data_IF_963340721094
#
_entry.id   IF_963340721094
#
_cell.length_a   1.000
_cell.length_b   1.000
_cell.length_c   1.000
_cell.angle_alpha   90.00
_cell.angle_beta   90.00
_cell.angle_gamma   90.00
#
_symmetry.space_group_name_H-M   'P 1'
#
loop_
_entity.id
_entity.type
_entity.pdbx_description
1 polymer ?
#
# COMPACT_ATOMS: atom_id res chain seq x y z
N UNK A 1 41.78 4.22 -7.90
CA UNK A 1 40.76 3.95 -8.96
C UNK A 1 40.39 5.38 -8.30
N UNK A 2 39.87 6.09 -8.73
CA UNK A 2 38.33 7.55 -8.74
C UNK A 2 37.24 6.88 -9.18
N UNK A 3 36.16 6.22 -8.67
CA UNK A 3 34.82 6.05 -9.28
C UNK A 3 33.88 7.28 -8.77
N UNK A 4 33.46 7.24 -10.58
CA UNK A 4 32.11 8.47 -9.45
C UNK A 4 31.01 7.95 -10.27
N UNK A 5 29.58 7.37 -9.39
CA UNK A 5 28.21 7.57 -10.01
C UNK A 5 27.48 8.86 -10.50
N UNK A 6 27.07 8.95 -11.68
CA UNK A 6 26.60 10.04 -12.12
C UNK A 6 24.79 9.62 -12.62
N UNK A 7 24.32 10.90 -12.28
CA UNK A 7 22.80 11.30 -12.54
C UNK A 7 22.71 11.62 -13.77
N UNK A 8 21.87 10.67 -14.83
CA UNK A 8 22.06 11.36 -16.14
C UNK A 8 20.79 12.22 -16.41
N UNK A 9 19.83 12.34 -15.39
CA UNK A 9 18.80 13.23 -15.76
C UNK A 9 17.90 12.17 -16.47
N UNK A 10 17.21 12.92 -17.90
CA UNK A 10 16.83 11.99 -18.84
C UNK A 10 17.59 11.14 -19.82
N UNK A 11 18.87 11.49 -20.28
CA UNK A 11 19.57 11.06 -20.54
C UNK A 11 20.27 11.83 -21.86
N UNK A 12 19.37 12.52 -21.85
CA UNK A 12 19.93 13.65 -22.69
C UNK A 12 21.03 14.81 -21.97
N UNK A 13 22.39 15.00 -23.11
CA UNK A 13 23.10 16.45 -22.88
C UNK A 13 22.78 17.06 -21.28
N UNK A 14 21.54 17.72 -22.07
CA UNK A 14 21.05 18.76 -21.52
C UNK A 14 20.43 19.06 -20.08
N UNK A 15 20.20 17.65 -19.85
CA UNK A 15 20.15 16.97 -18.42
C UNK A 15 20.98 16.87 -17.67
N UNK A 16 22.25 16.97 -17.59
CA UNK A 16 23.29 16.65 -17.13
C UNK A 16 23.46 17.93 -16.11
N UNK A 17 23.93 17.71 -15.29
CA UNK A 17 24.51 18.73 -14.46
C UNK A 17 26.20 19.13 -14.84
N UNK A 18 26.48 20.57 -14.90
CA UNK A 18 28.09 20.76 -14.76
C UNK A 18 29.19 19.73 -14.45
N UNK A 19 28.49 19.24 -13.14
CA UNK A 19 29.68 18.22 -12.95
C UNK A 19 29.69 16.54 -12.85
N UNK A 20 28.79 16.24 -13.46
CA UNK A 20 28.29 15.07 -14.31
C UNK A 20 29.09 15.32 -15.15
N UNK A 21 28.51 16.44 -15.95
CA UNK A 21 29.52 16.47 -17.43
C UNK A 21 31.19 16.49 -17.58
N UNK A 22 31.62 16.78 -16.56
CA UNK A 22 33.22 17.21 -16.33
C UNK A 22 33.28 15.67 -16.33
N UNK A 23 32.88 15.23 -15.51
CA UNK A 23 33.35 13.37 -14.44
C UNK A 23 33.26 12.87 -15.90
N UNK A 24 32.06 12.98 -16.75
CA UNK A 24 32.14 11.80 -17.82
C UNK A 24 33.37 12.13 -19.07
N UNK A 25 33.87 13.47 -18.91
CA UNK A 25 35.07 14.03 -19.81
C UNK A 25 36.29 13.23 -19.09
N UNK A 26 36.52 12.90 -18.16
CA UNK A 26 37.61 12.67 -17.30
C UNK A 26 37.43 11.08 -17.38
N UNK A 27 36.84 10.52 -17.44
CA UNK A 27 36.83 9.45 -17.44
C UNK A 27 37.50 8.34 -18.26
N UNK A 28 38.53 7.44 -17.90
CA UNK A 28 39.38 6.48 -18.78
C UNK A 28 38.35 5.01 -18.87
N UNK A 29 36.66 4.78 -18.05
CA UNK A 29 35.91 3.88 -18.66
C UNK A 29 34.90 4.37 -18.33
N UNK A 30 33.76 4.21 -18.88
CA UNK A 30 32.25 4.34 -18.86
C UNK A 30 31.29 3.18 -18.15
N UNK A 31 30.81 3.08 -17.47
CA UNK A 31 29.55 2.08 -17.41
C UNK A 31 28.26 2.69 -17.50
N UNK A 32 27.25 1.53 -17.74
CA UNK A 32 25.93 2.00 -17.55
C UNK A 32 24.77 1.11 -19.10
N UNK A 33 23.63 1.08 -18.72
CA UNK A 33 22.52 0.92 -19.29
C UNK A 33 23.15 1.51 -20.73
N UNK A 34 22.79 0.16 -22.03
CA UNK A 34 23.00 0.73 -23.03
C UNK A 34 22.47 1.82 -23.87
N UNK A 35 21.09 2.24 -23.05
CA UNK A 35 20.61 3.32 -23.50
C UNK A 35 21.30 4.63 -23.10
N UNK A 36 21.68 4.66 -22.02
CA UNK A 36 22.88 5.91 -21.52
C UNK A 36 23.90 5.64 -22.11
N UNK A 37 24.69 4.90 -22.46
CA UNK A 37 25.83 4.99 -23.32
C UNK A 37 25.78 5.38 -24.66
N UNK A 38 24.52 5.27 -25.38
CA UNK A 38 23.94 5.94 -26.36
C UNK A 38 23.63 7.22 -26.74
N UNK A 39 23.52 7.72 -25.77
CA UNK A 39 23.18 9.37 -25.53
C UNK A 39 24.39 10.19 -24.82
N UNK A 40 25.28 9.59 -24.88
CA UNK A 40 26.88 10.35 -24.35
C UNK A 40 27.35 11.63 -25.15
N UNK A 41 27.26 12.73 -24.39
CA UNK A 41 28.04 13.47 -25.28
C UNK A 41 29.14 13.38 -25.59
N UNK A 42 29.62 14.50 -26.84
CA UNK A 42 31.09 14.30 -27.73
C UNK A 42 32.26 14.49 -26.60
N UNK A 43 32.79 13.81 -27.12
CA UNK A 43 34.39 13.40 -26.52
C UNK A 43 34.53 12.87 -25.07
N UNK A 44 33.58 12.16 -24.57
CA UNK A 44 33.55 10.93 -23.85
C UNK A 44 34.49 9.92 -24.25
N UNK A 45 35.59 9.32 -23.67
CA UNK A 45 35.84 7.63 -23.99
C UNK A 45 35.05 6.89 -24.49
N UNK A 46 35.88 6.39 -25.58
CA UNK A 46 35.12 4.96 -26.41
C UNK A 46 34.95 4.00 -25.24
N UNK A 47 36.19 3.85 -24.70
CA UNK A 47 35.90 2.62 -23.61
C UNK A 47 35.02 2.70 -22.91
N UNK A 48 34.04 1.88 -23.04
CA UNK A 48 32.30 2.01 -22.83
C UNK A 48 32.07 0.56 -22.87
N UNK A 49 31.77 -0.11 -21.44
CA UNK A 49 30.73 -1.66 -21.39
C UNK A 49 29.22 -1.17 -20.93
N UNK A 50 28.26 -1.94 -21.53
CA UNK A 50 27.08 -1.99 -20.84
C UNK A 50 26.88 -2.78 -20.01
N UNK A 51 26.98 -2.83 -18.53
CA UNK A 51 27.00 -3.16 -17.16
C UNK A 51 25.44 -2.45 -16.22
N UNK A 52 25.18 -3.16 -15.39
CA UNK A 52 23.47 -2.48 -14.82
C UNK A 52 23.54 -3.57 -13.13
N UNK A 53 24.26 -4.39 -13.29
CA UNK A 53 24.11 -5.06 -12.31
C UNK A 53 25.59 -4.87 -11.06
N UNK A 54 25.16 -4.74 -9.65
CA UNK A 54 26.73 -4.51 -9.10
C UNK A 54 27.81 -5.43 -9.11
N UNK A 55 27.51 -6.64 -9.48
CA UNK A 55 28.20 -7.64 -9.87
C UNK A 55 29.11 -7.62 -10.59
N UNK A 56 28.53 -7.40 -11.94
CA UNK A 56 29.02 -7.32 -13.30
C UNK A 56 30.56 -6.08 -13.33
N UNK A 57 29.58 -4.71 -12.61
CA UNK A 57 30.01 -3.56 -12.74
C UNK A 57 31.69 -3.89 -12.09
N UNK A 58 31.67 -4.31 -10.81
CA UNK A 58 32.44 -4.80 -9.69
C UNK A 58 33.63 -5.52 -10.58
N UNK A 59 33.17 -6.36 -11.38
CA UNK A 59 34.22 -7.41 -12.30
C UNK A 59 34.96 -6.06 -13.43
N UNK A 60 33.96 -5.57 -13.79
CA UNK A 60 34.62 -4.82 -15.33
C UNK A 60 35.56 -3.35 -14.64
N UNK A 61 35.27 -2.71 -13.61
CA UNK A 61 36.11 -1.99 -12.95
C UNK A 61 37.39 -3.03 -12.46
N UNK A 62 37.69 -4.10 -11.79
CA UNK A 62 39.10 -5.05 -11.64
C UNK A 62 39.45 -4.96 -12.78
N UNK A 63 39.21 -5.76 -13.49
CA UNK A 63 39.75 -5.71 -14.84
C UNK A 63 40.40 -4.81 -15.67
N UNK A 64 39.80 -3.49 -15.08
CA UNK A 64 39.92 -2.36 -16.47
C UNK A 64 41.86 -1.79 -16.37
N UNK A 65 42.18 -2.19 -14.94
CA UNK A 65 43.08 -0.81 -14.55
C UNK A 65 42.70 0.65 -15.20
N UNK A 66 42.22 1.03 -15.09
CA UNK A 66 41.42 2.43 -14.94
C UNK A 66 41.87 3.08 -13.96
N UNK A 67 42.26 4.39 -13.86
CA UNK A 67 42.28 4.96 -13.17
C UNK A 67 40.71 5.96 -12.71
N UNK A 68 40.56 6.43 -13.63
CA UNK A 68 38.91 7.22 -13.26
C UNK A 68 37.46 6.46 -14.26
N UNK A 69 36.80 5.87 -13.53
CA UNK A 69 34.98 5.26 -13.96
C UNK A 69 34.36 5.81 -13.34
N UNK A 70 33.71 6.33 -14.40
CA UNK A 70 32.01 7.11 -14.55
C UNK A 70 30.88 5.81 -14.69
N UNK A 71 29.76 5.79 -13.63
CA UNK A 71 29.13 4.52 -13.50
C UNK A 71 27.70 5.58 -13.96
N UNK A 72 27.30 5.63 -14.81
CA UNK A 72 25.59 6.25 -15.02
C UNK A 72 24.26 5.64 -14.47
N UNK A 73 23.98 6.08 -14.20
CA UNK A 73 22.06 5.96 -13.79
C UNK A 73 21.36 7.08 -14.37
N UNK A 74 20.51 6.41 -14.77
CA UNK A 74 18.90 7.09 -14.95
C UNK A 74 18.92 8.10 -13.70
N UNK A 75 17.86 8.71 -14.07
CA UNK A 75 17.67 9.71 -13.62
C UNK A 75 18.43 10.82 -12.23
N UNK A 76 18.35 10.64 -11.49
CA UNK A 76 18.90 10.91 -9.95
C UNK A 76 19.33 9.48 -9.28
N UNK A 77 20.51 9.63 -8.95
CA UNK A 77 21.40 8.55 -8.11
C UNK A 77 20.88 8.29 -6.90
N UNK A 78 19.75 9.39 -6.31
CA UNK A 78 19.37 9.05 -4.62
C UNK A 78 17.99 8.54 -4.72
N UNK A 79 17.32 8.90 -6.24
CA UNK A 79 15.75 8.88 -6.48
C UNK A 79 15.47 7.32 -6.78
N UNK A 80 14.88 6.32 -5.84
CA UNK A 80 14.84 4.70 -6.32
C UNK A 80 15.91 3.86 -7.24
N UNK A 81 17.25 4.33 -7.16
CA UNK A 81 18.33 4.40 -7.83
C UNK A 81 18.96 3.26 -7.36
N UNK A 82 19.07 2.12 -8.01
CA UNK A 82 20.46 1.15 -8.01
C UNK A 82 21.77 1.34 -7.15
N UNK A 83 21.97 2.84 -7.44
CA UNK A 83 23.44 3.49 -7.05
C UNK A 83 23.59 2.98 -5.89
N UNK A 84 22.81 3.29 -4.72
CA UNK A 84 22.74 3.15 -3.14
C UNK A 84 23.40 1.91 -3.11
N UNK A 85 22.69 0.71 -3.13
CA UNK A 85 23.56 -0.64 -3.28
C UNK A 85 24.67 -0.69 -3.94
N UNK A 86 25.48 -0.34 -5.01
CA UNK A 86 26.68 -0.29 -5.64
C UNK A 86 27.27 0.90 -4.56
N UNK A 87 27.13 1.74 -3.95
CA UNK A 87 28.10 2.54 -2.70
C UNK A 87 28.35 2.11 -2.00
N UNK A 88 27.33 1.44 -1.56
CA UNK A 88 27.48 -0.17 -0.24
C UNK A 88 28.73 -0.87 -0.37
N UNK A 89 28.66 -1.75 -1.45
CA UNK A 89 29.23 -2.56 -2.16
C UNK A 89 31.19 -1.89 -2.31
N UNK A 90 30.77 -1.04 -2.96
CA UNK A 90 32.18 -0.37 -3.36
C UNK A 90 32.83 0.17 -2.21
N UNK A 91 32.18 0.81 -0.85
CA UNK A 91 32.99 1.27 0.16
C UNK A 91 33.40 -0.29 1.13
N UNK A 92 32.53 -1.36 0.62
CA UNK A 92 33.11 -2.47 1.41
C UNK A 92 34.41 -3.09 1.23
N UNK A 93 34.74 -2.59 -0.67
CA UNK A 93 35.74 -3.25 -1.09
C UNK A 93 37.12 -2.16 -0.74
N UNK A 94 36.67 -0.88 -0.12
CA UNK A 94 37.90 0.23 0.42
C UNK A 94 37.82 1.71 -0.49
N UNK A 95 36.78 1.36 -1.46
CA UNK A 95 37.36 2.48 -2.04
C UNK A 95 35.66 3.54 -1.77
N UNK A 96 36.03 4.99 -2.72
CA UNK A 96 35.66 5.71 -1.77
C UNK A 96 34.53 6.57 -3.38
N UNK A 97 33.66 5.85 -3.20
CA UNK A 97 33.09 6.12 -4.37
C UNK A 97 32.28 8.07 -4.47
N UNK A 98 32.07 8.56 -5.42
CA UNK A 98 31.91 9.90 -5.41
C UNK A 98 30.91 9.86 -6.13
N UNK A 99 29.38 10.49 -5.87
CA UNK A 99 27.73 10.51 -6.24
C UNK A 99 27.51 11.80 -6.47
N UNK A 100 27.26 12.10 -7.91
CA UNK A 100 26.88 12.67 -8.58
C UNK A 100 25.23 12.77 -8.51
N UNK A 101 24.39 13.73 -8.42
CA UNK A 101 23.17 14.16 -8.41
C UNK A 101 22.77 13.84 -9.98
N UNK A 102 21.18 13.86 -10.44
CA UNK A 102 20.95 14.25 -11.68
C UNK A 102 19.23 14.65 -11.67
N UNK A 103 18.72 14.88 -12.57
CA UNK A 103 17.25 15.47 -12.76
C UNK A 103 16.18 14.28 -12.51
N UNK A 104 15.72 14.02 -11.79
CA UNK A 104 15.04 12.91 -11.49
C UNK A 104 13.47 12.92 -12.15
N UNK A 105 12.78 11.86 -12.51
CA UNK A 105 11.73 12.33 -13.37
C UNK A 105 10.59 12.79 -12.32
N UNK A 106 10.48 12.83 -11.16
CA UNK A 106 9.19 13.56 -10.26
C UNK A 106 9.51 15.18 -10.92
N UNK A 107 11.21 15.67 -10.62
CA UNK A 107 11.20 16.98 -10.98
C UNK A 107 11.19 17.46 -12.45
N UNK A 108 11.09 16.32 -12.90
CA UNK A 108 10.78 16.75 -14.46
C UNK A 108 9.39 16.81 -14.75
N UNK A 109 8.39 15.94 -14.25
CA UNK A 109 7.41 16.18 -14.15
C UNK A 109 6.49 17.32 -13.62
N UNK A 110 7.08 17.77 -12.24
CA UNK A 110 6.52 19.17 -11.43
C UNK A 110 6.86 20.11 -12.30
N UNK A 111 7.97 20.30 -12.77
CA UNK A 111 8.53 21.28 -14.20
C UNK A 111 7.31 21.43 -15.65
N UNK A 112 7.36 20.51 -15.86
CA UNK A 112 6.23 20.17 -16.98
C UNK A 112 5.10 20.64 -16.47
N UNK A 113 4.09 20.34 -15.59
CA UNK A 113 2.55 20.45 -14.89
C UNK A 113 3.00 22.18 -14.29
N UNK A 114 3.94 22.81 -14.41
CA UNK A 114 3.89 24.21 -13.48
C UNK A 114 3.83 24.03 -11.85
N UNK A 115 3.99 22.81 -11.32
CA UNK A 115 3.60 22.44 -9.92
C UNK A 115 4.49 22.20 -9.13
N UNK A 116 4.70 22.78 -7.72
CA UNK A 116 5.38 22.21 -6.58
C UNK A 116 5.38 20.80 -6.34
N UNK A 117 6.00 20.40 -6.18
CA UNK A 117 5.80 19.01 -5.73
C UNK A 117 6.64 17.98 -4.10
N UNK A 118 6.70 19.23 -3.08
CA UNK A 118 7.26 18.78 -1.79
C UNK A 118 6.12 18.35 -1.22
N UNK A 119 4.79 18.68 -1.84
CA UNK A 119 3.38 18.04 -0.62
C UNK A 119 3.06 16.34 -1.66
N UNK A 120 3.79 15.92 -3.20
CA UNK A 120 3.77 15.12 -3.24
C UNK A 120 4.35 13.88 -2.69
N UNK A 121 3.30 12.69 -2.49
CA UNK A 121 3.72 11.82 -2.07
C UNK A 121 4.36 10.59 -3.04
N UNK A 122 5.51 10.08 -2.97
CA UNK A 122 6.72 9.67 -3.58
C UNK A 122 6.51 7.96 -3.41
N UNK A 123 6.07 7.03 -4.77
CA UNK A 123 5.56 6.09 -4.54
C UNK A 123 6.83 5.29 -5.76
N UNK A 124 7.63 4.04 -5.67
CA UNK A 124 8.32 3.13 -6.60
C UNK A 124 7.16 2.00 -7.26
N UNK A 125 6.79 1.86 -8.20
CA UNK A 125 5.77 0.72 -8.99
C UNK A 125 7.18 0.29 -10.00
N UNK A 126 8.36 0.35 -9.69
CA UNK A 126 8.94 0.50 -10.83
C UNK A 126 9.84 -1.17 -10.31
N UNK A 127 9.34 -2.31 -10.63
CA UNK A 127 9.73 -3.58 -10.38
C UNK A 127 9.68 -4.19 -9.05
N UNK A 128 8.52 -3.38 -8.08
CA UNK A 128 7.90 -3.52 -7.17
C UNK A 128 6.72 -3.70 -6.99
N UNK A 129 6.08 -4.66 -5.97
CA UNK A 129 4.22 -5.02 -6.16
C UNK A 129 3.96 -3.38 -5.13
N UNK A 130 3.32 -2.62 -5.72
CA UNK A 130 2.51 -1.47 -5.27
C UNK A 130 0.72 -1.69 -5.29
N UNK A 131 0.14 -1.32 -4.13
CA UNK A 131 -1.14 -1.33 -4.01
C UNK A 131 -1.42 0.22 -4.05
N UNK A 132 -1.37 0.70 -5.53
CA UNK A 132 -1.92 2.14 -5.97
C UNK A 132 -3.22 2.88 -4.84
N UNK A 133 -4.13 1.92 -4.29
CA UNK A 133 -5.54 1.86 -3.66
C UNK A 133 -4.76 2.73 -2.17
N UNK A 134 -4.18 1.98 -1.63
CA UNK A 134 -3.59 1.83 -0.28
C UNK A 134 -2.56 2.99 -0.33
N UNK A 135 -1.97 3.53 -1.40
CA UNK A 135 -1.08 4.59 -1.00
C UNK A 135 -1.44 6.04 -1.77
N UNK A 136 -2.83 5.88 -2.50
CA UNK A 136 -3.34 6.81 -2.59
C UNK A 136 -4.73 7.10 -1.40
N UNK A 137 -4.97 6.67 -0.69
CA UNK A 137 -5.85 6.59 0.67
C UNK A 137 -5.41 8.02 1.78
N UNK A 138 -3.72 7.89 1.35
CA UNK A 138 -3.57 9.12 2.22
C UNK A 138 -3.67 10.28 2.22
N UNK A 139 -3.99 10.63 1.43
CA UNK A 139 -5.10 12.04 0.77
C UNK A 139 -3.78 13.39 -0.14
N UNK A 140 -2.75 13.10 -0.54
CA UNK A 140 -2.21 13.40 -1.08
C UNK A 140 -1.44 12.81 -2.52
N UNK A 141 -1.52 14.23 -3.47
CA UNK A 141 -1.07 13.75 -4.40
C UNK A 141 0.05 12.81 -4.54
N UNK A 142 -0.36 11.71 -5.29
CA UNK A 142 0.52 10.63 -5.13
C UNK A 142 1.65 10.24 -6.56
N UNK A 143 2.64 10.59 -6.90
CA UNK A 143 3.70 10.53 -7.78
C UNK A 143 4.11 8.78 -7.69
N UNK A 144 3.87 8.02 -8.82
CA UNK A 144 4.03 6.74 -9.12
C UNK A 144 5.32 6.56 -10.30
N UNK A 145 6.79 6.28 -9.82
CA UNK A 145 7.40 5.61 -10.62
C UNK A 145 7.32 4.26 -11.17
N UNK A 146 6.70 4.55 -12.57
CA UNK A 146 6.06 3.33 -13.00
C UNK A 146 7.69 2.34 -14.07
N UNK A 147 7.39 0.98 -13.98
CA UNK A 147 8.22 0.33 -15.60
C UNK A 147 7.75 -0.91 -15.06
N UNK A 148 8.02 -1.84 -15.87
CA UNK A 148 7.59 -3.51 -16.37
C UNK A 148 5.87 -3.44 -16.31
N UNK A 149 5.58 -4.28 -15.77
CA UNK A 149 4.32 -4.41 -15.37
C UNK A 149 3.58 -3.34 -14.97
N UNK A 150 3.76 -2.87 -14.10
CA UNK A 150 2.91 -1.37 -13.30
C UNK A 150 3.41 -0.34 -14.12
N UNK A 151 2.32 -0.35 -15.63
CA UNK A 151 2.56 1.15 -16.43
C UNK A 151 0.96 1.90 -16.03
N UNK A 152 1.14 3.30 -16.56
CA UNK A 152 0.69 3.97 -15.99
C UNK A 152 -1.17 4.03 -15.71
N UNK A 153 -1.33 3.23 -16.87
CA UNK A 153 -2.52 2.50 -17.45
C UNK A 153 -2.94 1.77 -16.30
N UNK A 154 -2.04 0.12 -15.95
CA UNK A 154 -2.21 -0.66 -14.81
C UNK A 154 -2.65 0.07 -13.84
N UNK A 155 -1.98 0.83 -13.31
CA UNK A 155 -2.15 2.00 -12.35
C UNK A 155 -3.72 2.40 -12.31
N UNK A 156 -3.90 2.99 -12.96
CA UNK A 156 -5.12 3.58 -13.22
C UNK A 156 -6.19 3.11 -13.30
N UNK A 157 -6.03 1.57 -13.96
CA UNK A 157 -7.22 0.76 -14.18
C UNK A 157 -7.53 -0.08 -12.75
N UNK A 158 -6.50 -0.29 -11.86
CA UNK A 158 -6.46 -0.74 -10.57
C UNK A 158 -7.53 0.29 -9.75
N UNK A 159 -7.06 1.55 -9.80
CA UNK A 159 -7.74 2.78 -8.85
C UNK A 159 -9.03 2.96 -9.55
N UNK A 160 -9.20 2.76 -10.96
CA UNK A 160 -10.84 3.08 -11.26
C UNK A 160 -12.08 2.10 -10.81
N UNK A 161 -11.09 1.09 -10.87
CA UNK A 161 -11.73 -0.35 -10.13
C UNK A 161 -12.14 -0.01 -8.63
N UNK A 162 -11.66 0.40 -8.28
CA UNK A 162 -11.87 0.74 -6.80
C UNK A 162 -12.52 2.14 -6.82
N UNK A 163 -12.93 2.93 -7.58
CA UNK A 163 -14.17 3.95 -7.24
C UNK A 163 -13.26 5.24 -7.34
N UNK A 164 -12.12 5.47 -7.53
CA UNK A 164 -10.51 6.70 -8.25
C UNK A 164 -11.36 7.17 -9.45
N UNK A 165 -11.71 6.32 -10.62
CA UNK A 165 -12.14 6.96 -12.03
C UNK A 165 -12.07 7.99 -12.00
N UNK A 166 -13.03 8.72 -11.23
CA UNK A 166 -13.09 10.53 -11.53
C UNK A 166 -12.29 11.40 -10.29
N UNK A 167 -10.64 10.78 -10.09
CA UNK A 167 -10.11 11.95 -10.10
C UNK A 167 -9.15 12.20 -10.87
N UNK A 168 -8.70 13.16 -11.19
CA UNK A 168 -7.57 13.91 -11.74
C UNK A 168 -6.19 13.54 -11.95
N UNK A 169 -5.29 13.04 -12.98
CA UNK A 169 -3.83 12.53 -13.00
C UNK A 169 -3.64 13.00 -14.34
N UNK A 170 -2.24 12.90 -14.34
CA UNK A 170 -0.98 13.14 -15.45
C UNK A 170 -0.19 12.29 -15.61
N UNK A 171 0.02 12.14 -16.43
CA UNK A 171 1.12 10.42 -17.28
C UNK A 171 2.03 11.68 -18.06
N UNK A 172 3.51 11.24 -17.85
CA UNK A 172 4.83 11.99 -18.15
C UNK A 172 5.45 10.86 -18.59
N UNK A 173 5.65 11.15 -20.57
CA UNK A 173 6.40 10.33 -21.12
C UNK A 173 7.65 10.39 -21.43
N UNK A 174 8.95 9.94 -21.42
CA UNK A 174 10.15 10.79 -21.92
C UNK A 174 10.31 11.67 -21.51
N UNK A 175 10.13 11.96 -20.26
CA UNK A 175 10.43 13.37 -19.68
C UNK A 175 11.78 13.99 -19.96
N UNK A 176 12.19 15.35 -20.23
CA UNK A 176 13.55 16.09 -20.38
C UNK A 176 13.86 15.38 -21.73
N UNK A 177 13.46 14.70 -22.29
CA UNK A 177 13.89 14.69 -24.07
C UNK A 177 13.35 15.10 -25.23
N UNK A 178 13.08 15.18 -26.77
CA UNK A 178 12.48 16.05 -27.38
C UNK A 178 11.32 15.19 -27.89
N UNK A 179 11.01 13.79 -27.43
CA UNK A 179 10.00 13.26 -27.15
C UNK A 179 9.20 13.40 -26.08
N UNK A 180 9.34 14.36 -25.62
CA UNK A 180 8.36 14.35 -24.19
C UNK A 180 6.71 14.75 -24.72
N UNK A 181 5.79 13.88 -23.85
CA UNK A 181 4.66 14.47 -24.14
C UNK A 181 3.75 14.31 -22.15
N UNK A 182 2.87 14.93 -21.85
CA UNK A 182 2.82 15.06 -21.04
C UNK A 182 0.86 15.14 -20.98
N UNK A 183 0.08 14.17 -20.88
CA UNK A 183 -1.36 13.45 -20.81
C UNK A 183 -1.95 14.05 -19.27
N UNK A 184 -3.24 14.73 -19.37
CA UNK A 184 -3.90 15.26 -18.22
C UNK A 184 -5.12 14.16 -18.42
N UNK A 185 -5.94 14.36 -17.49
CA UNK A 185 -7.15 13.66 -17.59
C UNK A 185 -7.70 13.10 -16.16
N UNK A 186 -9.12 12.26 -15.99
CA UNK A 186 -9.41 11.53 -14.99
C UNK A 186 -8.52 9.93 -15.14
N UNK A 187 -8.75 9.08 -14.07
CA UNK A 187 -8.04 7.83 -13.78
C UNK A 187 -8.43 7.10 -14.86
N UNK A 188 -9.72 7.17 -14.71
CA UNK A 188 -10.86 5.95 -15.67
C UNK A 188 -10.44 6.25 -17.15
N UNK A 189 -10.15 7.91 -17.38
CA UNK A 189 -9.91 7.87 -19.44
C UNK A 189 -8.45 7.46 -19.80
N UNK A 190 -7.05 7.43 -18.05
CA UNK A 190 -6.01 7.48 -18.51
C UNK A 190 -6.07 5.52 -18.56
N UNK A 191 -7.06 5.11 -17.47
CA UNK A 191 -6.57 3.50 -17.59
C UNK A 191 -6.79 2.86 -18.72
N UNK A 192 -7.73 3.78 -19.94
CA UNK A 192 -7.96 3.20 -21.45
C UNK A 192 -6.86 3.84 -22.13
N UNK A 193 -5.52 4.71 -22.09
CA UNK A 193 -5.04 4.60 -22.46
C UNK A 193 -3.67 3.65 -23.17
N UNK A 194 -2.70 4.13 -23.90
CA UNK A 194 -1.51 3.24 -23.68
C UNK A 194 -0.22 4.43 -23.57
N UNK A 195 0.45 4.12 -22.91
CA UNK A 195 1.89 4.84 -22.65
C UNK A 195 3.03 4.22 -22.97
N UNK A 196 4.07 4.99 -23.20
CA UNK A 196 5.47 4.72 -23.25
C UNK A 196 6.15 3.86 -22.06
N UNK A 197 6.93 3.60 -22.20
CA UNK A 197 8.03 2.46 -21.65
C UNK A 197 8.27 3.37 -20.02
N UNK A 198 9.01 4.39 -20.80
CA UNK A 198 9.64 5.43 -19.73
C UNK A 198 8.37 6.72 -20.09
N UNK A 199 7.55 6.13 -18.59
CA UNK A 199 6.64 7.35 -18.22
C UNK A 199 6.30 7.26 -16.45
N UNK A 200 5.85 7.67 -16.17
CA UNK A 200 5.56 8.13 -14.66
C UNK A 200 4.21 8.95 -14.55
N UNK A 201 3.47 8.45 -13.50
CA UNK A 201 2.02 8.86 -12.96
C UNK A 201 2.06 9.73 -12.48
N UNK A 202 1.49 10.58 -12.09
CA UNK A 202 0.66 11.53 -10.64
C UNK A 202 -0.89 11.45 -10.55
N UNK A 203 -1.09 10.73 -9.85
CA UNK A 203 -2.65 11.21 -9.27
C UNK A 203 -3.20 11.67 -8.17
N UNK A 204 -3.88 13.12 -8.22
CA UNK A 204 -4.24 13.81 -7.62
C UNK A 204 -4.82 13.45 -6.12
N UNK A 205 -5.01 14.12 -5.11
CA UNK A 205 -5.11 13.82 -3.78
C UNK A 205 -6.48 13.43 -3.68
N UNK A 206 -6.91 12.09 -3.44
CA UNK A 206 -8.12 11.42 -2.94
C UNK A 206 -8.64 11.74 -1.74
N UNK A 207 -10.36 12.17 -1.61
CA UNK A 207 -11.13 12.78 -0.72
C UNK A 207 -10.79 11.45 0.41
N UNK A 208 -10.26 11.60 1.24
CA UNK A 208 -10.14 10.54 2.58
C UNK A 208 -11.03 10.48 3.80
N UNK A 209 -11.29 9.70 4.26
CA UNK A 209 -12.35 10.19 5.37
C UNK A 209 -11.58 11.00 6.65
N UNK A 210 -12.16 12.42 6.67
CA UNK A 210 -11.69 13.13 8.11
C UNK A 210 -11.40 12.34 9.36
N UNK A 211 -12.12 11.43 9.94
CA UNK A 211 -11.82 11.00 11.44
C UNK A 211 -11.36 9.83 10.94
N UNK A 212 -10.64 9.15 11.76
CA UNK A 212 -9.85 7.83 11.69
C UNK A 212 -10.16 7.10 13.11
N UNK A 213 -10.60 7.67 14.02
CA UNK A 213 -11.18 7.24 15.24
C UNK A 213 -12.30 5.85 15.83
N UNK A 214 -11.82 4.98 16.71
CA UNK A 214 -12.56 4.12 16.37
C UNK A 214 -13.77 4.78 17.05
N UNK A 215 -14.99 3.82 17.09
CA UNK A 215 -16.26 4.33 17.93
C UNK A 215 -16.95 5.37 17.43
N UNK A 216 -17.36 4.82 15.78
CA UNK A 216 -18.32 5.78 14.91
C UNK A 216 -19.55 5.73 15.72
N UNK A 217 -20.64 7.06 15.67
CA UNK A 217 -21.68 6.49 16.10
C UNK A 217 -22.62 5.38 15.33
N UNK A 218 -23.73 4.92 16.10
CA UNK A 218 -24.44 3.70 15.32
C UNK A 218 -25.34 4.55 14.15
N UNK A 219 -25.87 5.68 14.55
CA UNK A 219 -26.77 6.16 12.96
C UNK A 219 -25.74 6.71 12.33
N UNK A 220 -24.66 6.66 12.31
CA UNK A 220 -23.67 7.15 11.07
C UNK A 220 -23.89 5.99 10.01
N UNK A 221 -24.49 4.71 10.57
CA UNK A 221 -24.44 3.74 8.98
C UNK A 221 -25.49 3.44 8.74
N UNK A 222 -25.65 3.39 7.56
CA UNK A 222 -26.91 2.69 6.43
C UNK A 222 -27.47 1.39 7.22
N UNK A 223 -28.26 1.08 7.90
CA UNK A 223 -28.86 0.05 8.39
C UNK A 223 -30.34 -0.52 7.87
N UNK A 224 -30.61 -1.39 7.99
CA UNK A 224 -31.86 -2.26 7.57
C UNK A 224 -31.93 -3.17 8.77
N UNK A 225 -33.00 -4.27 8.48
CA UNK A 225 -33.18 -5.60 9.22
C UNK A 225 -31.78 -6.21 9.71
N UNK A 226 -30.69 -6.24 9.39
CA UNK A 226 -29.56 -7.22 9.68
C UNK A 226 -29.13 -6.54 10.89
N UNK A 227 -28.35 -7.19 11.90
CA UNK A 227 -27.87 -7.09 12.77
C UNK A 227 -26.79 -6.16 12.74
N UNK A 228 -26.62 -5.07 13.64
CA UNK A 228 -25.40 -4.69 13.69
C UNK A 228 -24.51 -4.49 14.51
N UNK A 229 -22.77 -4.44 14.70
CA UNK A 229 -21.81 -4.62 16.03
C UNK A 229 -22.68 -3.21 16.28
N UNK A 230 -22.87 -2.93 17.72
CA UNK A 230 -22.90 -1.69 18.86
C UNK A 230 -21.65 -0.88 18.95
N UNK A 231 -21.65 0.28 18.93
CA UNK A 231 -20.22 1.48 18.92
C UNK A 231 -19.92 1.14 19.72
N UNK A 232 -19.75 0.53 21.33
CA UNK A 232 -18.92 0.53 22.24
C UNK A 232 -18.08 -0.87 21.77
N UNK A 233 -19.15 -2.01 21.57
CA UNK A 233 -18.18 -3.33 21.37
C UNK A 233 -17.25 -3.32 19.79
N UNK A 234 -17.54 -2.48 18.84
CA UNK A 234 -17.09 -2.05 17.78
C UNK A 234 -15.43 -1.40 18.42
N UNK A 235 -15.56 -0.57 19.26
CA UNK A 235 -14.18 0.22 19.80
C UNK A 235 -13.71 -0.73 20.41
N UNK A 236 -14.56 -1.99 21.13
CA UNK A 236 -13.43 -2.55 22.07
C UNK A 236 -12.92 -3.72 20.96
N UNK A 237 -13.25 -4.49 19.94
CA UNK A 237 -13.08 -5.23 18.57
C UNK A 237 -11.74 -5.00 18.41
N UNK A 238 -11.74 -3.31 17.74
CA UNK A 238 -10.24 -3.02 16.64
C UNK A 238 -9.53 -2.62 18.25
N UNK A 239 -9.77 -2.59 19.60
CA UNK A 239 -8.86 -2.32 20.43
C UNK A 239 -7.84 -4.00 20.73
N UNK A 240 -8.82 -4.76 20.84
CA UNK A 240 -8.39 -6.32 20.87
C UNK A 240 -7.17 -6.66 19.54
N UNK A 241 -8.02 -6.07 18.61
CA UNK A 241 -7.36 -6.38 17.39
C UNK A 241 -5.89 -6.26 17.49
N UNK A 242 -5.48 -4.60 18.05
CA UNK A 242 -4.74 -3.78 18.09
C UNK A 242 -4.02 -3.36 16.65
N UNK A 243 -5.13 -2.79 15.30
CA UNK A 243 -5.25 -3.11 14.15
C UNK A 243 -3.74 -1.69 13.75
N UNK A 244 -3.11 -2.12 12.99
CA UNK A 244 -2.02 -1.52 12.35
C UNK A 244 -2.57 -0.72 10.94
N UNK A 245 -1.83 0.48 10.70
CA UNK A 245 -2.13 1.68 9.78
C UNK A 245 -1.89 0.38 7.76
N UNK A 246 -1.07 -0.51 7.85
CA UNK A 246 -0.89 -1.33 6.76
C UNK A 246 -1.39 -2.35 6.67
N UNK A 247 -2.05 -3.38 7.71
CA UNK A 247 -2.85 -4.78 7.69
C UNK A 247 -3.44 -5.14 6.93
N UNK A 248 -3.50 -6.43 6.62
CA UNK A 248 -4.61 -6.69 6.09
C UNK A 248 -5.38 -7.32 7.36
N UNK A 249 -6.54 -7.59 6.77
CA UNK A 249 -8.04 -7.27 8.03
C UNK A 249 -8.89 -8.30 6.79
N UNK A 250 -9.53 -9.26 7.74
CA UNK A 250 -10.66 -10.31 7.10
C UNK A 250 -11.72 -10.20 8.74
N UNK A 251 -12.97 -9.42 8.00
CA UNK A 251 -14.06 -9.29 8.39
C UNK A 251 -15.23 -10.34 7.86
N UNK A 252 -15.12 -11.19 8.93
CA UNK A 252 -16.15 -12.62 8.79
C UNK A 252 -17.40 -12.68 8.92
N UNK A 253 -18.39 -12.49 8.39
CA UNK A 253 -20.01 -12.71 9.00
C UNK A 253 -19.91 -11.22 8.93
N UNK A 254 -19.57 -10.16 7.94
CA UNK A 254 -20.02 -8.87 8.03
C UNK A 254 -21.27 -7.70 8.14
N UNK A 255 -22.24 -8.40 8.04
CA UNK A 255 -23.05 -8.19 8.72
C UNK A 255 -23.58 -6.38 7.60
N UNK A 256 -23.63 -5.93 8.39
CA UNK A 256 -23.89 -4.57 7.83
C UNK A 256 -22.67 -3.91 7.36
N UNK A 257 -21.27 -4.42 7.40
CA UNK A 257 -20.38 -3.76 7.39
C UNK A 257 -19.22 -2.53 8.42
N UNK A 258 -20.36 -2.73 9.30
CA UNK A 258 -20.07 -1.43 10.47
C UNK A 258 -19.01 -1.76 11.16
N UNK A 259 -18.18 -3.17 11.55
CA UNK A 259 -16.61 -3.23 11.55
C UNK A 259 -16.08 -3.41 10.77
N UNK A 260 -16.37 -3.47 9.63
CA UNK A 260 -15.26 -3.47 8.15
C UNK A 260 -15.10 -2.39 7.93
N UNK A 261 -15.75 -1.03 7.77
CA UNK A 261 -15.39 0.04 7.92
C UNK A 261 -14.62 0.84 8.59
N UNK A 262 -14.88 0.51 10.07
CA UNK A 262 -13.65 0.94 11.14
C UNK A 262 -12.41 0.56 10.92
N UNK A 263 -12.56 -0.86 10.83
CA UNK A 263 -10.99 -1.68 10.58
C UNK A 263 -10.58 -0.95 9.29
N UNK A 264 -11.65 -0.52 8.66
CA UNK A 264 -10.40 0.08 6.82
C UNK A 264 -10.41 1.86 7.68
N UNK A 265 -10.89 2.78 8.32
CA UNK A 265 -10.47 3.83 8.62
C UNK A 265 -9.63 3.53 9.93
N UNK A 266 -9.27 2.49 10.47
CA UNK A 266 -8.10 2.42 11.28
C UNK A 266 -6.76 1.59 10.54
N UNK A 267 -6.88 0.66 9.15
CA UNK A 267 -5.61 0.16 8.67
C UNK A 267 -5.82 1.27 7.50
N UNK A 268 -5.51 2.59 6.74
CA UNK A 268 -5.62 3.08 5.71
C UNK A 268 -4.60 3.06 4.77
N UNK A 269 -3.31 1.77 5.37
CA UNK A 269 -2.80 1.49 4.04
C UNK A 269 -2.48 0.28 3.75
N UNK A 270 -3.62 -0.46 4.66
CA UNK A 270 -3.89 -1.82 4.21
C UNK A 270 -4.90 -1.96 3.43
N UNK A 271 -5.55 -3.03 3.82
CA UNK A 271 -7.23 -3.78 3.06
C UNK A 271 -7.76 -4.61 3.65
N UNK A 272 -9.10 -4.46 3.97
CA UNK A 272 -10.10 -4.96 4.36
C UNK A 272 -10.29 -6.04 3.41
N UNK A 273 -11.18 -6.95 3.27
CA UNK A 273 -11.86 -8.02 3.28
C UNK A 273 -13.61 -8.36 3.95
N UNK A 274 -14.58 -7.86 4.01
CA UNK A 274 -15.85 -8.24 4.69
C UNK A 274 -16.22 -9.05 3.79
N UNK A 275 -16.38 -10.73 4.88
CA UNK A 275 -16.77 -11.53 4.01
C UNK A 275 -18.23 -12.13 4.43
N UNK A 276 -19.46 -11.72 3.24
CA UNK A 276 -21.02 -11.78 3.46
C UNK A 276 -21.41 -13.04 2.59
N UNK A 277 -22.53 -13.19 2.97
CA UNK A 277 -23.25 -14.06 2.06
C UNK A 277 -24.90 -13.97 1.67
N UNK A 278 -25.40 -12.37 2.89
CA UNK A 278 -26.53 -12.21 2.77
C UNK A 278 -27.01 -11.41 1.88
N UNK A 279 -27.63 -10.98 1.03
CA UNK A 279 -27.77 -10.34 0.07
C UNK A 279 -28.23 -8.80 0.46
N UNK A 280 -28.85 -8.87 1.52
CA UNK A 280 -29.23 -7.26 1.81
C UNK A 280 -28.07 -6.91 2.98
N UNK A 281 -27.29 -7.71 3.88
CA UNK A 281 -25.96 -7.49 4.24
C UNK A 281 -24.95 -6.65 3.59
N UNK A 282 -25.28 -7.62 2.14
CA UNK A 282 -24.04 -7.02 0.87
C UNK A 282 -24.28 -5.29 0.48
N UNK A 283 -25.58 -5.50 0.16
CA UNK A 283 -26.38 -4.30 -0.18
C UNK A 283 -25.68 -3.06 0.95
N UNK A 284 -25.74 -3.08 2.01
CA UNK A 284 -26.02 -2.11 3.32
C UNK A 284 -24.04 -2.21 3.26
N UNK A 285 -22.99 -2.91 3.20
CA UNK A 285 -21.75 -2.81 3.15
C UNK A 285 -21.23 -1.86 1.93
N UNK A 286 -22.02 -2.23 0.83
CA UNK A 286 -21.47 -1.39 -0.28
C UNK A 286 -21.97 0.14 0.07
N UNK A 287 -23.36 0.25 0.79
CA UNK A 287 -23.74 1.71 0.99
C UNK A 287 -22.45 1.90 2.00
N UNK A 288 -22.39 1.48 2.88
CA UNK A 288 -21.41 2.12 3.63
C UNK A 288 -20.00 2.06 3.36
N UNK A 289 -19.66 1.59 2.72
CA UNK A 289 -18.37 1.61 1.61
C UNK A 289 -18.04 3.00 1.21
N UNK A 290 -19.14 3.15 0.00
CA UNK A 290 -19.74 4.56 -0.33
C UNK A 290 -19.65 5.86 0.39
N UNK A 291 -20.81 5.63 1.46
CA UNK A 291 -21.04 6.69 2.24
C UNK A 291 -19.46 6.98 3.26
N UNK A 292 -18.85 6.24 3.39
CA UNK A 292 -17.35 6.51 4.12
C UNK A 292 -16.15 6.79 3.35
N UNK A 293 -16.71 6.53 2.40
CA UNK A 293 -15.45 6.75 1.35
C UNK A 293 -14.04 5.74 1.51
N UNK A 294 -14.36 4.34 2.18
CA UNK A 294 -13.28 3.60 2.48
C UNK A 294 -12.88 2.57 1.14
N UNK A 295 -12.23 2.91 0.69
CA UNK A 295 -11.78 2.29 -0.90
C UNK A 295 -11.37 0.99 -0.93
N UNK A 296 -10.46 1.39 0.40
CA UNK A 296 -9.33 0.27 0.87
C UNK A 296 -10.09 -1.09 1.32
N UNK A 297 -11.60 -1.19 1.02
CA UNK A 297 -12.95 -2.55 2.09
C UNK A 297 -13.45 -3.02 0.88
N UNK A 298 -12.89 -4.40 0.81
CA UNK A 298 -13.27 -5.27 -0.30
C UNK A 298 -14.61 -6.29 -0.34
N UNK A 299 -15.23 -6.35 -0.56
CA UNK A 299 -17.02 -6.80 -0.16
C UNK A 299 -16.23 -8.35 -0.80
N UNK A 300 -16.69 -9.20 -0.41
CA UNK A 300 -16.36 -10.98 -0.62
C UNK A 300 -17.78 -11.52 -0.91
N UNK A 301 -18.44 -11.74 -1.65
CA UNK A 301 -19.78 -12.24 -1.58
C UNK A 301 -19.65 -13.89 -1.15
N UNK A 302 -20.03 -14.80 -0.03
CA UNK A 302 -19.76 -16.20 -0.05
C UNK A 302 -20.07 -16.27 1.10
N UNK A 303 -20.09 -17.81 1.39
CA UNK A 303 -20.19 -18.22 2.78
C UNK A 303 -18.36 -18.78 3.38
N UNK A 304 -18.23 -18.21 4.26
CA UNK A 304 -17.05 -19.00 5.41
C UNK A 304 -17.27 -19.90 5.86
N UNK A 305 -16.15 -21.34 5.34
CA UNK A 305 -14.33 -20.57 5.14
C UNK A 305 -14.38 -20.43 3.91
N UNK A 306 -15.40 -21.56 2.82
CA UNK A 306 -15.49 -21.29 0.74
C UNK A 306 -14.69 -20.34 -0.03
N UNK A 307 -15.28 -18.95 1.09
CA UNK A 307 -15.55 -17.61 0.51
C UNK A 307 -13.94 -17.13 0.90
N UNK A 308 -12.78 -17.32 1.99
CA UNK A 308 -11.79 -17.39 2.33
C UNK A 308 -10.13 -17.78 1.58
N UNK A 309 -10.48 -18.93 0.52
CA UNK A 309 -9.71 -19.53 0.06
C UNK A 309 -8.32 -18.75 -1.18
N UNK A 310 -9.31 -17.62 -1.69
CA UNK A 310 -8.72 -17.06 -2.55
C UNK A 310 -8.35 -15.73 -1.48
N UNK A 311 -7.93 -15.33 -0.59
CA UNK A 311 -8.05 -14.30 0.02
C UNK A 311 -6.29 -14.24 0.47
N UNK A 312 -5.74 -13.08 0.69
CA UNK A 312 -4.54 -13.62 0.49
C UNK A 312 -4.31 -13.45 2.19
N UNK A 313 -3.39 -13.74 3.03
CA UNK A 313 -3.12 -14.34 4.28
C UNK A 313 -3.23 -12.90 5.37
N UNK A 314 -4.06 -12.96 6.35
CA UNK A 314 -4.53 -11.87 7.34
C UNK A 314 -3.56 -12.01 7.90
N UNK A 315 -3.34 -10.10 8.92
CA UNK A 315 -2.55 -9.87 9.54
C UNK A 315 -3.70 -10.08 11.11
N UNK A 316 -4.96 -9.82 10.66
CA UNK A 316 -5.94 -9.96 11.48
C UNK A 316 -7.06 -10.29 11.38
N UNK A 317 -8.17 -10.77 11.93
CA UNK A 317 -9.08 -11.04 11.44
C UNK A 317 -10.25 -11.17 12.66
N UNK A 318 -11.50 -10.47 12.51
CA UNK A 318 -12.73 -10.61 13.04
C UNK A 318 -13.60 -11.42 12.20
N UNK A 319 -14.22 -12.35 13.65
CA UNK A 319 -15.56 -12.70 13.17
C UNK A 319 -16.77 -12.92 14.00
N UNK A 320 -17.54 -12.28 13.55
CA UNK A 320 -18.88 -11.66 13.62
C UNK A 320 -20.00 -12.62 13.55
N UNK A 321 -19.83 -13.66 12.82
CA UNK A 321 -20.66 -14.85 12.50
C UNK A 321 -20.64 -15.72 11.70
N UNK A 322 -20.68 -17.21 11.94
CA UNK A 322 -20.22 -18.20 10.95
C UNK A 322 -21.14 -19.14 10.37
N UNK A 323 -22.30 -18.74 10.75
CA UNK A 323 -23.56 -19.85 10.58
C UNK A 323 -23.25 -21.33 11.06
N UNK A 324 -22.28 -21.51 12.20
CA UNK A 324 -21.85 -22.94 12.61
C UNK A 324 -20.62 -23.47 12.34
N UNK A 325 -20.00 -22.45 10.93
CA UNK A 325 -18.81 -23.02 10.92
C UNK A 325 -17.38 -22.84 11.66
N UNK A 326 -17.47 -22.26 13.04
CA UNK A 326 -16.44 -21.48 13.51
C UNK A 326 -14.99 -22.12 13.75
N UNK A 327 -15.40 -23.38 13.86
CA UNK A 327 -13.85 -24.72 13.65
C UNK A 327 -13.27 -24.23 12.46
N UNK A 328 -13.92 -24.26 11.29
CA UNK A 328 -13.23 -24.25 9.91
C UNK A 328 -13.07 -23.25 9.54
N UNK A 329 -13.56 -21.39 10.18
CA UNK A 329 -13.12 -20.65 9.79
C UNK A 329 -11.90 -20.19 10.41
N UNK A 330 -11.91 -20.76 11.67
CA UNK A 330 -10.66 -20.19 12.71
C UNK A 330 -9.81 -21.30 12.02
N UNK A 331 -9.30 -22.69 11.23
CA UNK A 331 -8.54 -23.17 10.57
C UNK A 331 -7.70 -22.31 9.65
N UNK A 332 -8.92 -22.06 8.43
CA UNK A 332 -8.52 -21.18 7.40
C UNK A 332 -7.87 -20.05 7.61
N UNK A 333 -8.45 -19.30 8.62
CA UNK A 333 -7.08 -18.01 9.14
C UNK A 333 -5.91 -17.91 9.23
N UNK A 334 -5.51 -19.35 10.29
CA UNK A 334 -4.78 -19.67 11.25
C UNK A 334 -3.84 -21.11 10.05
N UNK A 335 -4.42 -21.75 9.16
CA UNK A 335 -3.79 -21.82 7.71
C UNK A 335 -3.10 -21.07 6.82
N UNK A 336 -3.51 -19.95 6.65
CA UNK A 336 -2.56 -18.82 5.63
C UNK A 336 -1.88 -17.90 7.02
N UNK A 337 -2.05 -17.51 8.43
CA UNK A 337 -0.99 -16.76 9.05
C UNK A 337 -1.43 -17.21 10.27
N UNK A 338 -0.53 -18.29 10.64
CA UNK A 338 -0.53 -18.85 12.26
C UNK A 338 0.14 -18.04 13.43
N UNK A 339 0.38 -17.02 13.26
CA UNK A 339 0.47 -15.91 13.45
C UNK A 339 -0.73 -14.59 13.66
N UNK A 340 -1.86 -14.83 12.44
CA UNK A 340 -2.99 -13.82 12.95
C UNK A 340 -3.61 -13.45 14.07
N UNK A 341 -3.82 -12.38 14.34
CA UNK A 341 -4.78 -12.25 15.63
C UNK A 341 -6.10 -12.29 15.36
N UNK A 342 -7.06 -12.98 16.52
CA UNK A 342 -8.36 -13.21 16.01
C UNK A 342 -9.20 -12.74 17.28
N UNK A 343 -9.98 -12.08 17.20
CA UNK A 343 -11.44 -11.34 18.01
C UNK A 343 -12.50 -12.23 17.60
N UNK A 344 -13.52 -13.40 18.15
CA UNK A 344 -14.74 -13.56 17.76
C UNK A 344 -15.93 -12.65 18.63
N UNK A 345 -16.69 -12.47 18.19
CA UNK A 345 -18.16 -11.87 18.73
C UNK A 345 -18.84 -12.95 19.21
N UNK A 346 -19.58 -13.26 20.35
CA UNK A 346 -20.22 -13.91 20.74
C UNK A 346 -21.27 -13.44 21.57
N UNK A 347 -22.73 -13.60 21.41
CA UNK A 347 -23.75 -13.18 21.62
C UNK A 347 -24.91 -14.32 22.91
N UNK A 348 -24.73 -15.52 22.08
CA UNK A 348 -25.17 -16.89 22.29
C UNK A 348 -24.26 -17.72 23.21
N UNK A 349 -23.98 -18.36 24.32
CA UNK A 349 -23.48 -19.25 24.89
C UNK A 349 -22.82 -20.62 23.88
N UNK A 350 -23.37 -20.89 23.33
CA UNK A 350 -22.86 -22.19 22.10
C UNK A 350 -21.92 -20.84 21.26
N UNK A 351 -22.09 -20.74 20.96
CA UNK A 351 -21.13 -19.32 19.65
C UNK A 351 -19.82 -19.15 20.57
N UNK A 352 -19.88 -18.63 21.53
CA UNK A 352 -18.94 -18.53 22.74
C UNK A 352 -17.84 -20.03 23.02
N UNK A 353 -18.97 -21.63 23.30
CA UNK A 353 -18.28 -22.61 23.46
C UNK A 353 -17.27 -22.97 21.94
N UNK A 354 -17.96 -23.09 20.96
CA UNK A 354 -17.34 -23.05 19.98
C UNK A 354 -16.46 -22.12 19.47
N UNK A 355 -16.09 -20.76 20.01
CA UNK A 355 -14.93 -20.25 20.11
C UNK A 355 -13.97 -20.48 20.35
N UNK A 356 -14.11 -20.89 21.60
CA UNK A 356 -13.09 -21.40 22.75
C UNK A 356 -12.82 -22.80 22.55
N UNK A 357 -13.48 -23.43 21.90
CA UNK A 357 -12.72 -24.78 21.23
C UNK A 357 -12.32 -25.02 19.95
N UNK A 358 -12.58 -23.89 19.17
CA UNK A 358 -11.73 -23.47 17.93
C UNK A 358 -10.14 -22.89 18.10
N UNK A 359 -10.18 -22.21 19.43
CA UNK A 359 -8.69 -21.80 19.32
C UNK A 359 -8.03 -22.61 20.07
N UNK A 360 -8.83 -23.62 21.46
CA UNK A 360 -8.12 -24.36 22.23
C UNK A 360 -7.78 -25.44 21.22
N UNK A 361 -8.32 -25.98 19.77
CA UNK A 361 -7.96 -26.82 18.63
C UNK A 361 -6.83 -26.99 18.22
N UNK A 362 -6.11 -25.72 17.99
CA UNK A 362 -4.77 -24.78 17.77
C UNK A 362 -3.76 -25.05 18.65
N UNK A 363 -4.00 -25.16 20.11
CA UNK A 363 -2.79 -25.17 20.90
C UNK A 363 -3.26 -23.77 21.49
N UNK A 364 -3.78 -22.94 20.81
CA UNK A 364 -3.82 -21.33 21.24
C UNK A 364 -4.73 -20.95 22.78
N UNK A 365 -4.59 -20.15 23.48
CA UNK A 365 -5.21 -20.08 24.82
C UNK A 365 -6.18 -18.72 24.68
N UNK A 366 -7.46 -19.13 24.98
CA UNK A 366 -8.33 -18.01 24.85
C UNK A 366 -8.71 -17.01 25.53
N UNK A 367 -9.09 -15.74 25.51
CA UNK A 367 -8.71 -14.64 26.54
C UNK A 367 -10.03 -14.09 26.12
N UNK A 368 -11.45 -14.39 27.48
CA UNK A 368 -12.40 -14.05 26.93
C UNK A 368 -13.03 -12.90 28.06
N UNK A 369 -13.30 -11.99 27.22
CA UNK A 369 -14.09 -10.74 28.03
C UNK A 369 -15.54 -10.29 27.80
N UNK A 370 -16.29 -9.89 28.14
CA UNK A 370 -17.72 -9.66 28.02
C UNK A 370 -18.14 -8.11 28.04
N UNK A 371 -18.70 -8.04 27.76
CA UNK A 371 -19.11 -6.31 27.62
C UNK A 371 -20.74 -5.99 27.76
N UNK A 372 -21.06 -5.53 28.61
CA UNK A 372 -22.63 -4.73 29.33
C UNK A 372 -22.45 -3.63 29.21
N UNK A 373 -23.35 -3.52 28.07
CA UNK A 373 -23.80 -1.92 27.85
C UNK A 373 -25.33 -1.53 27.85
N UNK A 374 -25.42 -0.33 28.89
CA UNK A 374 -26.84 0.31 29.14
C UNK A 374 -26.78 1.80 28.07
N UNK A 375 -27.91 2.26 27.62
CA UNK A 375 -28.02 3.69 27.16
C UNK A 375 -29.14 4.17 27.81
N UNK A 376 -29.48 5.25 27.94
CA UNK A 376 -30.09 6.27 28.68
C UNK A 376 -31.23 6.29 27.86
N UNK A 377 -32.42 6.53 27.97
CA UNK A 377 -33.95 6.67 27.08
C UNK A 377 -34.59 7.47 27.29
N UNK A 378 -34.33 8.67 27.13
CA UNK A 378 -35.45 9.77 27.82
C UNK A 378 -37.08 9.46 27.56
N UNK A 379 -37.51 9.42 28.54
CA UNK A 379 -38.83 9.05 28.89
C UNK A 379 -39.91 9.98 29.79
N UNK A 380 -40.26 11.15 28.92
CA UNK A 380 -40.55 12.50 29.58
C UNK A 380 -39.97 12.57 30.43
N UNK A 381 -40.11 13.16 31.71
CA UNK A 381 -38.73 13.89 32.25
C UNK A 381 -37.69 13.12 32.66
N UNK A 382 -38.06 11.73 32.94
CA UNK A 382 -36.76 10.86 33.03
C UNK A 382 -36.05 10.13 32.38
N UNK A 383 -35.14 9.29 32.64
CA UNK A 383 -34.11 8.60 31.74
C UNK A 383 -33.88 7.40 32.19
N UNK A 384 -34.41 6.33 31.68
CA UNK A 384 -34.33 4.77 31.57
C UNK A 384 -32.77 4.10 30.82
N UNK A 385 -32.34 3.53 31.92
CA UNK A 385 -31.43 2.69 31.20
C UNK A 385 -31.98 1.32 30.42
N UNK A 386 -31.71 1.30 29.42
CA UNK A 386 -31.83 0.08 28.55
C UNK A 386 -30.82 -0.16 28.34
N UNK A 387 -30.59 -1.94 28.87
CA UNK A 387 -29.98 -2.81 28.70
C UNK A 387 -29.59 -3.38 26.94
N UNK A 388 -28.63 -3.29 27.10
CA UNK A 388 -28.44 -4.13 25.65
C UNK A 388 -27.72 -5.63 25.82
N UNK A 389 -28.50 -6.80 24.95
CA UNK A 389 -27.47 -7.88 25.63
C UNK A 389 -26.09 -8.23 25.63
N UNK A 390 -25.60 -8.48 26.49
CA UNK A 390 -24.15 -9.11 26.78
C UNK A 390 -23.66 -9.49 25.56
N UNK A 391 -21.94 -8.96 25.06
CA UNK A 391 -21.47 -9.55 24.13
C UNK A 391 -20.41 -10.33 24.66
N UNK A 392 -19.79 -11.53 24.35
CA UNK A 392 -18.84 -11.75 24.70
C UNK A 392 -17.72 -11.62 23.66
N UNK A 393 -16.30 -11.35 23.38
CA UNK A 393 -15.57 -10.82 22.55
C UNK A 393 -14.24 -11.90 23.25
N UNK A 394 -13.81 -12.79 22.35
CA UNK A 394 -13.20 -14.25 22.31
C UNK A 394 -11.59 -13.85 21.62
N UNK A 395 -10.59 -13.68 22.24
CA UNK A 395 -9.52 -13.25 21.40
C UNK A 395 -8.70 -14.36 22.10
N UNK A 396 -7.25 -14.86 21.07
CA UNK A 396 -5.99 -15.22 21.46
C UNK A 396 -5.28 -14.38 22.00
N UNK A 397 -5.32 -15.10 23.07
CA UNK A 397 -4.38 -14.78 24.41
C UNK A 397 -2.92 -14.38 23.72
N UNK A 398 -2.17 -12.99 23.68
CA UNK A 398 -0.90 -13.29 23.01
C UNK A 398 -0.21 -14.04 24.39
N UNK A 399 1.00 -14.72 24.33
CA UNK A 399 2.11 -14.43 25.35
C UNK A 399 2.60 -13.81 25.45
N UNK A 400 2.36 -12.56 26.60
CA UNK A 400 2.37 -11.44 27.10
C UNK A 400 4.18 -10.69 26.30
N UNK A 401 3.58 -9.60 25.04
CA UNK A 401 4.67 -8.85 24.98
C UNK A 401 4.82 -8.02 25.93
N UNK A 402 6.21 -8.35 26.24
CA UNK A 402 6.54 -7.22 27.53
C UNK A 402 6.12 -6.10 26.71
N UNK A 403 5.44 -5.09 27.38
CA UNK A 403 5.31 -3.77 26.38
C UNK A 403 6.57 -3.31 27.49
N UNK A 404 7.87 -3.06 27.02
CA UNK A 404 8.81 -2.01 27.49
C UNK A 404 8.74 -0.71 26.78
#
# INVERSE_FOLDING_TARGET
MKITLIGMGSGCPESLTVQGYAALREADLILGARRLLSALPAGCTENRAAAYLPDEILELLHASGCENAALLYSGDTGFYSGASALVERLKAQGYQPVVLPGLSSVQMLSAALGRPWQDWKLVSAHGRACDPVAECMEGKPTFFLTGGSESPATLCAQLAAEGFGKLAAAVGENLGTPEQKVYTGTVGQLAASRFESLSVLLVEAAQVPSRRTQGLPDEAFARGKVPMTKQEVRAAVLAKLGVQPGELLWDVGAGTGSVSVELALAAPRGRVYAVECDPEACALIRQNKEKFAVRNLTLVEGTAPAALENLPAPDAVFIGGTKGNMAAVVEAALARNPAARICISAIALETLSAAVAALTAHGLQAEVCQISVSRAKAAGKLHLLMANNPIFLITRADEAEKIV
#
